data_IF_660405285566
#
_entry.id   IF_660405285566
#
_cell.length_a   1.000
_cell.length_b   1.000
_cell.length_c   1.000
_cell.angle_alpha   90.00
_cell.angle_beta   90.00
_cell.angle_gamma   90.00
#
_symmetry.space_group_name_H-M   'P 1'
#
loop_
_entity.id
_entity.type
_entity.pdbx_description
1 polymer ?
#
# COMPACT_ATOMS: atom_id res chain seq x y z
N UNK A 1 -16.30 12.78 -16.70
CA UNK A 1 -14.97 12.82 -15.39
C UNK A 1 -14.94 11.45 -15.62
N UNK A 2 -12.90 11.36 -15.32
CA UNK A 2 -12.70 9.91 -15.25
C UNK A 2 -12.60 10.06 -13.40
N UNK A 3 -12.82 9.19 -13.09
CA UNK A 3 -12.17 8.49 -11.33
C UNK A 3 -11.77 9.55 -10.87
N UNK A 4 -11.87 9.70 -9.63
CA UNK A 4 -10.75 10.64 -8.66
C UNK A 4 -9.52 9.97 -8.54
N UNK A 5 -9.75 8.66 -8.43
CA UNK A 5 -8.28 7.65 -9.01
C UNK A 5 -8.23 6.84 -10.18
N UNK A 6 -7.18 7.31 -10.77
CA UNK A 6 -7.27 6.31 -12.02
C UNK A 6 -5.50 5.23 -12.26
N UNK A 7 -5.98 4.16 -12.78
CA UNK A 7 -4.94 3.25 -13.10
C UNK A 7 -3.45 4.30 -13.63
N UNK A 8 -4.23 5.28 -14.52
CA UNK A 8 -3.33 6.04 -15.85
C UNK A 8 -2.51 6.85 -14.88
N UNK A 9 -2.83 7.25 -13.82
CA UNK A 9 -2.21 8.23 -12.60
C UNK A 9 -0.60 7.50 -12.37
N UNK A 10 -0.73 6.47 -12.55
CA UNK A 10 1.10 6.09 -11.90
C UNK A 10 1.74 6.28 -13.48
N UNK A 11 1.44 7.18 -14.72
CA UNK A 11 2.16 7.22 -15.81
C UNK A 11 3.11 8.63 -15.43
N UNK A 12 1.83 9.74 -14.61
CA UNK A 12 2.69 10.72 -14.29
C UNK A 12 3.83 10.67 -13.37
N UNK A 13 4.20 9.30 -12.65
CA UNK A 13 5.42 9.30 -11.65
C UNK A 13 6.43 9.96 -12.65
N UNK A 14 6.75 9.32 -13.62
CA UNK A 14 7.54 9.82 -14.38
C UNK A 14 8.00 11.26 -14.87
N UNK A 15 7.38 12.29 -14.71
CA UNK A 15 7.10 13.86 -14.33
C UNK A 15 7.35 14.20 -12.95
N UNK A 16 7.52 13.50 -11.80
CA UNK A 16 7.39 13.67 -10.87
C UNK A 16 9.19 13.52 -10.72
N UNK A 17 9.48 12.67 -11.33
CA UNK A 17 10.72 12.55 -11.41
C UNK A 17 12.06 13.88 -11.77
N UNK A 18 11.22 15.13 -12.66
CA UNK A 18 11.46 15.76 -13.34
C UNK A 18 11.43 16.77 -13.03
N UNK A 19 10.32 17.03 -11.64
CA UNK A 19 9.71 18.17 -11.06
C UNK A 19 10.24 18.36 -9.65
N UNK A 20 10.88 17.33 -9.23
CA UNK A 20 10.62 16.97 -7.59
C UNK A 20 11.73 15.80 -7.73
N UNK A 21 12.85 15.74 -7.94
CA UNK A 21 13.83 14.73 -8.08
C UNK A 21 14.43 14.26 -6.35
N UNK A 22 14.56 15.45 -5.69
CA UNK A 22 15.19 15.18 -4.56
C UNK A 22 13.73 14.28 -3.45
N UNK A 23 12.63 14.35 -3.71
CA UNK A 23 11.30 13.92 -3.13
C UNK A 23 10.86 12.75 -3.80
N UNK A 24 11.04 12.57 -4.65
CA UNK A 24 10.65 11.47 -5.65
C UNK A 24 11.76 9.88 -5.25
N UNK A 25 13.14 10.30 -5.03
CA UNK A 25 14.29 9.64 -4.56
C UNK A 25 14.28 9.37 -3.29
N UNK A 26 14.25 10.04 -2.45
CA UNK A 26 13.44 9.45 -1.33
C UNK A 26 12.35 8.57 -1.04
N UNK A 27 11.39 8.79 -1.74
CA UNK A 27 9.77 8.32 -2.22
C UNK A 27 10.55 6.76 -2.67
N UNK A 28 11.21 6.23 -3.85
CA UNK A 28 11.70 5.31 -4.23
C UNK A 28 12.48 4.72 -3.53
N UNK A 29 13.66 5.13 -2.83
CA UNK A 29 14.11 4.70 -1.74
C UNK A 29 13.18 3.69 -0.27
N UNK A 30 12.27 4.49 -0.02
CA UNK A 30 11.75 3.97 0.74
C UNK A 30 10.59 2.75 0.50
N UNK A 31 10.15 2.79 -0.69
CA UNK A 31 9.55 1.62 -1.48
C UNK A 31 10.25 0.55 -1.63
N UNK A 32 11.38 0.67 -2.01
CA UNK A 32 12.55 -0.30 -2.32
C UNK A 32 13.00 -1.08 -1.10
N UNK A 33 12.49 -0.58 -0.26
CA UNK A 33 13.32 -1.08 1.32
C UNK A 33 12.06 -2.77 1.15
N UNK A 34 10.85 -2.41 0.94
CA UNK A 34 9.89 -3.56 0.76
C UNK A 34 10.40 -4.30 -0.06
N UNK A 35 10.91 -3.75 -1.27
CA UNK A 35 10.97 -5.32 -2.23
C UNK A 35 12.48 -5.71 -2.18
N UNK A 36 13.57 -5.40 -1.06
CA UNK A 36 14.64 -6.08 -0.77
C UNK A 36 14.48 -7.14 -0.71
N UNK A 37 15.76 -8.58 -0.82
CA UNK A 37 15.53 -9.59 -0.68
C UNK A 37 16.54 -10.00 0.32
N UNK A 38 17.54 -9.23 1.14
CA UNK A 38 18.00 -9.59 2.44
C UNK A 38 17.98 -8.85 3.50
N UNK A 39 16.79 -9.25 3.35
CA UNK A 39 15.83 -9.14 5.32
C UNK A 39 15.48 -10.09 5.97
N UNK A 40 15.87 -10.16 7.04
CA UNK A 40 15.36 -11.33 7.94
C UNK A 40 13.80 -11.32 7.63
N UNK A 41 13.14 -10.51 7.74
CA UNK A 41 11.69 -10.84 7.47
C UNK A 41 11.59 -10.97 5.78
N UNK A 42 11.01 -12.10 5.42
CA UNK A 42 10.75 -12.77 4.14
C UNK A 42 9.67 -11.53 3.62
N UNK A 43 10.35 -11.26 2.26
CA UNK A 43 9.62 -10.18 1.04
C UNK A 43 8.31 -10.24 1.40
N UNK A 44 7.12 -11.67 1.02
CA UNK A 44 5.93 -12.29 1.37
C UNK A 44 5.79 -11.41 2.24
N UNK A 45 6.15 -11.32 3.75
CA UNK A 45 5.63 -10.73 5.14
C UNK A 45 5.79 -9.09 5.07
N UNK A 46 6.82 -8.83 4.50
CA UNK A 46 6.91 -7.36 4.14
C UNK A 46 5.86 -7.00 3.00
N UNK A 47 5.33 -7.25 2.05
CA UNK A 47 4.58 -7.03 1.19
C UNK A 47 3.23 -6.80 1.53
N UNK A 48 3.28 -7.71 2.75
CA UNK A 48 1.49 -7.81 3.48
C UNK A 48 1.30 -7.18 5.11
N UNK A 49 2.98 -6.64 5.14
CA UNK A 49 2.84 -5.46 6.48
C UNK A 49 2.47 -4.02 5.61
N UNK A 50 2.98 -3.71 4.37
CA UNK A 50 2.69 -2.65 3.48
C UNK A 50 1.62 -2.59 2.93
N UNK A 51 0.93 -3.69 2.62
CA UNK A 51 -0.72 -3.74 2.13
C UNK A 51 -1.61 -3.52 3.60
N UNK A 52 -1.39 -3.81 4.92
CA UNK A 52 -1.75 -3.50 5.85
C UNK A 52 -1.75 -1.75 6.20
N UNK A 53 -0.58 -1.19 6.04
CA UNK A 53 -0.19 -0.16 5.97
C UNK A 53 -1.14 0.83 4.79
N UNK A 54 -1.44 0.49 3.49
CA UNK A 54 -1.89 0.81 2.57
C UNK A 54 -3.13 0.62 3.05
N UNK A 55 -3.91 0.30 3.54
CA UNK A 55 -5.51 0.26 4.44
C UNK A 55 -5.69 1.07 4.74
N UNK A 56 -4.68 1.58 5.82
CA UNK A 56 -4.87 2.65 7.18
C UNK A 56 -4.71 3.66 6.23
N UNK A 57 -3.57 4.24 5.23
CA UNK A 57 -3.86 5.23 4.53
C UNK A 57 -4.39 5.68 3.34
N UNK A 58 -5.95 4.41 3.03
CA UNK A 58 -6.55 4.68 2.35
C UNK A 58 -5.80 4.95 1.01
N UNK A 59 -4.85 4.72 0.64
CA UNK A 59 -3.78 4.95 -0.91
C UNK A 59 -4.35 3.69 -1.76
N UNK A 60 -5.14 3.71 -2.76
CA UNK A 60 -5.39 3.13 -3.57
C UNK A 60 -4.34 2.66 -4.81
N UNK A 61 -3.40 3.22 -4.92
CA UNK A 61 -2.31 3.00 -5.79
C UNK A 61 -1.16 2.03 -5.19
N UNK A 62 -1.33 2.31 -3.64
CA UNK A 62 -0.33 1.14 -2.36
C UNK A 62 -1.05 -0.13 -2.34
N UNK A 63 -2.49 0.05 -2.13
CA UNK A 63 -3.35 -1.57 -2.45
C UNK A 63 -3.04 -2.14 -3.68
N UNK A 64 -3.26 -1.34 -4.43
CA UNK A 64 -2.91 -1.90 -6.10
C UNK A 64 -1.64 -2.73 -5.60
N UNK A 65 -0.70 -1.91 -5.88
CA UNK A 65 0.85 -1.97 -5.93
C UNK A 65 1.76 -3.06 -5.23
N UNK A 66 1.11 -2.94 -3.93
CA UNK A 66 1.39 -4.34 -2.62
C UNK A 66 0.53 -5.24 -2.72
N UNK A 67 -0.20 -5.44 -3.12
CA UNK A 67 -1.34 -6.61 -3.50
C UNK A 67 -0.95 -7.30 -4.14
N UNK A 68 -0.20 -6.33 -5.94
CA UNK A 68 -0.02 -7.43 -6.85
C UNK A 68 1.73 -7.96 -6.81
N UNK A 69 2.54 -7.23 -5.68
CA UNK A 69 3.57 -7.63 -4.84
C UNK A 69 3.43 -9.12 -4.15
N UNK A 70 2.63 -8.79 -3.02
CA UNK A 70 2.44 -9.81 -1.75
C UNK A 70 2.25 -10.85 -3.16
N UNK A 71 1.13 -11.03 -3.84
CA UNK A 71 0.96 -12.10 -4.91
C UNK A 71 2.24 -12.90 -5.49
N UNK A 72 2.72 -11.80 -6.15
CA UNK A 72 4.55 -12.20 -7.01
C UNK A 72 4.98 -13.13 -5.93
N UNK A 73 5.23 -12.59 -4.43
CA UNK A 73 5.96 -13.57 -3.37
C UNK A 73 5.49 -14.29 -3.17
N UNK A 74 4.23 -14.72 -3.76
CA UNK A 74 3.71 -16.27 -3.02
C UNK A 74 2.93 -16.35 -1.93
N UNK A 75 1.90 -14.47 -1.40
CA UNK A 75 0.96 -15.03 -0.49
C UNK A 75 -0.07 -15.47 -0.93
N UNK A 76 -0.77 -15.97 -0.17
CA UNK A 76 -1.80 -16.64 -0.42
C UNK A 76 -3.52 -15.74 -0.70
N UNK A 77 -4.40 -16.04 -0.77
CA UNK A 77 -5.63 -15.05 -0.43
C UNK A 77 -6.30 -14.77 0.79
N UNK A 78 -5.92 -16.39 1.97
CA UNK A 78 -6.04 -16.03 3.04
C UNK A 78 -5.10 -14.91 3.75
N UNK A 79 -4.02 -15.11 3.57
CA UNK A 79 -2.99 -14.21 4.38
C UNK A 79 -2.90 -12.87 3.83
N UNK A 80 -3.73 -12.56 2.74
CA UNK A 80 -3.98 -11.17 2.47
C UNK A 80 -5.12 -10.65 2.72
N UNK A 81 -6.27 -11.41 3.10
CA UNK A 81 -7.50 -11.48 4.00
C UNK A 81 -7.27 -10.92 5.34
N UNK A 82 -6.18 -11.50 5.88
CA UNK A 82 -6.23 -11.25 7.33
C UNK A 82 -5.56 -9.85 7.53
N UNK A 83 -4.44 -9.61 6.12
CA UNK A 83 -4.02 -8.54 6.70
C UNK A 83 -4.44 -7.37 6.18
N UNK A 84 -5.43 -7.51 5.55
CA UNK A 84 -5.98 -6.04 5.04
C UNK A 84 -7.83 -5.66 5.70
N UNK A 85 -8.05 -7.04 7.05
CA UNK A 85 -9.08 -7.44 7.30
C UNK A 85 -8.92 -6.22 8.35
N UNK A 86 -7.70 -5.13 8.80
CA UNK A 86 -7.84 -3.85 9.68
C UNK A 86 -8.88 -2.79 8.80
N UNK A 87 -9.51 -2.83 7.49
CA UNK A 87 -10.61 -1.86 7.07
C UNK A 87 -11.76 -2.54 7.47
N UNK A 88 -12.28 -4.25 7.44
CA UNK A 88 -13.31 -4.47 7.80
C UNK A 88 -14.20 -3.35 9.01
N UNK A 89 -15.50 -2.65 8.70
CA UNK A 89 -15.72 -2.26 9.45
C UNK A 89 -15.43 -2.35 10.84
N UNK A 90 -15.11 -1.82 12.02
CA UNK A 90 -14.60 -1.92 13.35
C UNK A 90 -16.25 -1.89 14.01
N UNK A 91 -16.91 -2.67 14.76
CA UNK A 91 -18.14 -2.57 14.79
C UNK A 91 -17.73 -0.93 16.11
N UNK A 92 -18.96 0.32 14.93
CA UNK A 92 -18.59 1.43 15.32
C UNK A 92 -18.92 1.35 17.03
N UNK A 93 -17.85 1.41 17.81
CA UNK A 93 -18.32 1.96 19.06
C UNK A 93 -19.11 2.89 19.13
N UNK A 94 -20.02 2.53 19.90
CA UNK A 94 -21.31 3.32 19.56
C UNK A 94 -20.71 4.69 20.32
N UNK A 95 -21.03 5.79 19.21
CA UNK A 95 -20.37 6.80 19.54
C UNK A 95 -20.94 7.71 20.75
N UNK A 96 -20.36 8.09 21.61
CA UNK A 96 -20.92 8.44 22.72
C UNK A 96 -22.19 9.79 22.56
N UNK A 97 -23.01 9.81 22.45
CA UNK A 97 -24.07 10.90 22.07
C UNK A 97 -23.28 11.48 23.05
N UNK A 98 -22.98 12.82 22.39
CA UNK A 98 -22.52 14.10 22.89
C UNK A 98 -24.23 14.45 23.85
N UNK A 99 -23.70 15.07 25.07
CA UNK A 99 -24.19 15.32 26.42
C UNK A 99 -24.64 16.85 25.99
#
# INVERSE_FOLDING_TARGET
MSHYHDSDDLKVLGEFKKLAPAEFKGFVELDSIVGRDDGSIPRKYRELIALAVACTTQCPYCLDVHTKNAKKAGATREEVTEASRCWLPRPQRPRPRAR
#
